data_IF_361032557447
#
_entry.id   IF_361032557447
#
_cell.length_a   1.000
_cell.length_b   1.000
_cell.length_c   1.000
_cell.angle_alpha   90.00
_cell.angle_beta   90.00
_cell.angle_gamma   90.00
#
_symmetry.space_group_name_H-M   'P 1'
#
loop_
_entity.id
_entity.type
_entity.pdbx_description
1 polymer ?
#
# COMPACT_ATOMS: atom_id res chain seq x y z
N UNK A 1 -6.03 -18.52 10.24
CA UNK A 1 -6.27 -17.20 9.92
C UNK A 1 -6.63 -17.70 8.73
N UNK A 2 -7.38 -17.11 8.27
CA UNK A 2 -7.08 -16.85 6.13
C UNK A 2 -6.32 -15.67 5.92
N UNK A 3 -5.88 -15.87 4.68
CA UNK A 3 -5.06 -15.00 3.99
C UNK A 3 -5.30 -13.49 4.38
N UNK A 4 -7.00 -13.43 3.92
CA UNK A 4 -7.77 -12.14 3.94
C UNK A 4 -7.70 -11.86 5.34
N UNK A 5 -7.74 -12.10 6.63
CA UNK A 5 -8.19 -11.87 8.25
C UNK A 5 -6.47 -11.39 7.73
N UNK A 6 -5.67 -12.05 7.82
CA UNK A 6 -3.64 -12.24 7.97
C UNK A 6 -3.85 -9.99 7.49
N UNK A 7 -4.13 -10.15 6.20
CA UNK A 7 -4.22 -9.27 5.46
C UNK A 7 -4.52 -7.84 6.06
N UNK A 8 -6.26 -7.65 6.80
CA UNK A 8 -7.23 -7.03 7.29
C UNK A 8 -6.36 -6.55 8.80
N UNK A 9 -5.85 -8.06 9.31
CA UNK A 9 -5.06 -7.45 10.66
C UNK A 9 -3.50 -6.68 10.11
N UNK A 10 -2.73 -6.80 9.35
CA UNK A 10 -2.12 -5.92 8.79
C UNK A 10 -2.17 -4.28 8.69
N UNK A 11 -2.95 -4.06 7.87
CA UNK A 11 -4.06 -2.50 7.43
C UNK A 11 -3.94 -2.28 8.62
N UNK A 12 -4.34 -2.98 9.76
CA UNK A 12 -4.57 -2.04 11.11
C UNK A 12 -3.29 -1.98 12.06
N UNK A 13 -2.02 -3.08 11.94
CA UNK A 13 -0.91 -2.56 12.61
C UNK A 13 0.39 -2.31 11.86
N UNK A 14 0.08 -2.22 11.06
CA UNK A 14 1.43 -1.93 9.81
C UNK A 14 1.65 -0.45 10.10
N UNK A 15 2.43 0.30 10.39
CA UNK A 15 2.35 1.75 10.01
C UNK A 15 2.53 2.48 8.80
N UNK A 16 2.36 3.52 8.21
CA UNK A 16 2.41 3.93 6.84
C UNK A 16 3.93 4.30 6.70
N UNK A 17 4.29 3.95 4.91
CA UNK A 17 5.75 4.25 4.66
C UNK A 17 6.58 5.29 5.15
N UNK A 18 6.05 6.36 5.19
CA UNK A 18 6.18 7.59 6.00
C UNK A 18 5.80 7.88 7.28
N UNK A 19 6.95 8.42 8.18
CA UNK A 19 6.36 8.92 9.20
C UNK A 19 5.29 9.60 9.80
N UNK A 20 4.40 9.59 10.54
CA UNK A 20 2.65 10.40 10.48
C UNK A 20 3.19 12.09 10.81
N UNK A 21 2.69 12.37 10.19
CA UNK A 21 2.85 13.79 9.71
C UNK A 21 1.84 14.78 8.55
N UNK A 22 0.62 15.19 9.22
CA UNK A 22 -0.12 15.47 7.64
C UNK A 22 0.12 16.45 6.38
N UNK A 23 -0.28 15.48 5.76
CA UNK A 23 -1.65 14.98 5.20
C UNK A 23 -1.25 13.23 5.91
N UNK A 24 0.11 12.97 5.99
CA UNK A 24 0.70 11.81 6.23
C UNK A 24 -0.53 11.00 7.15
N UNK A 25 -1.10 10.06 7.41
CA UNK A 25 -2.03 9.65 8.80
C UNK A 25 -2.15 7.85 8.66
N UNK A 26 -2.53 7.82 9.93
CA UNK A 26 -2.94 6.07 9.96
C UNK A 26 -4.34 5.54 10.28
N UNK A 27 -4.80 4.36 10.42
CA UNK A 27 -5.55 4.18 10.69
C UNK A 27 -6.53 4.10 12.11
N UNK A 28 -5.45 5.17 13.25
CA UNK A 28 -5.30 4.74 14.28
C UNK A 28 -7.22 5.38 15.52
N UNK A 29 -7.51 6.32 14.29
CA UNK A 29 -8.53 6.67 14.65
C UNK A 29 -9.92 6.30 14.81
N UNK A 30 -9.61 4.46 13.81
CA UNK A 30 -10.72 3.54 13.75
C UNK A 30 -10.42 2.53 13.73
N UNK A 31 -9.62 2.41 14.92
CA UNK A 31 -9.18 1.01 15.95
C UNK A 31 -10.77 0.79 16.90
N UNK A 32 -11.21 -0.48 16.11
CA UNK A 32 -12.32 -1.26 16.95
C UNK A 32 -12.07 -2.89 17.07
N UNK A 33 -12.18 -3.70 18.10
CA UNK A 33 -12.00 -4.18 19.11
C UNK A 33 -13.01 -5.45 17.59
N UNK A 34 -13.35 -5.06 16.31
CA UNK A 34 -14.09 -5.76 14.95
C UNK A 34 -13.36 -6.03 14.65
N UNK A 35 -12.96 -7.56 14.22
CA UNK A 35 -12.11 -7.80 13.37
C UNK A 35 -13.55 -9.15 11.89
N UNK A 36 -12.86 -9.33 10.45
CA UNK A 36 -13.51 -9.57 9.92
C UNK A 36 -13.48 -11.25 10.01
N UNK A 37 -15.00 -11.41 9.82
CA UNK A 37 -15.30 -13.32 9.79
C UNK A 37 -14.48 -13.77 9.27
N UNK A 38 -14.13 -15.33 9.61
CA UNK A 38 -13.45 -16.24 8.32
C UNK A 38 -13.92 -16.40 7.64
N UNK A 39 -15.56 -16.00 6.89
CA UNK A 39 -16.28 -16.37 6.15
C UNK A 39 -16.63 -15.35 5.12
N UNK A 40 -15.99 -13.92 5.52
CA UNK A 40 -15.75 -12.92 4.77
C UNK A 40 -15.09 -12.91 3.26
N UNK A 41 -15.41 -13.09 2.40
CA UNK A 41 -14.61 -13.24 0.71
C UNK A 41 -14.64 -11.46 -0.04
N UNK A 42 -13.51 -11.54 -0.76
CA UNK A 42 -13.71 -10.67 -1.63
C UNK A 42 -13.72 -10.57 -3.20
N UNK A 43 -14.95 -10.31 -3.56
CA UNK A 43 -15.09 -10.83 -4.82
C UNK A 43 -14.83 -9.53 -6.15
N UNK A 44 -14.49 -8.47 -5.69
CA UNK A 44 -13.75 -7.70 -6.58
C UNK A 44 -12.80 -7.73 -7.55
N UNK A 45 -11.96 -6.92 -7.50
CA UNK A 45 -11.02 -6.58 -8.92
C UNK A 45 -9.53 -7.11 -7.90
N UNK A 46 -9.23 -8.05 -8.42
CA UNK A 46 -8.05 -9.07 -8.10
C UNK A 46 -6.55 -8.24 -7.95
N UNK A 47 -6.64 -7.13 -8.65
CA UNK A 47 -5.76 -6.15 -8.04
C UNK A 47 -5.28 -5.56 -7.09
N UNK A 48 -4.23 -5.71 -6.10
CA UNK A 48 -3.84 -6.06 -5.22
C UNK A 48 -4.37 -4.13 -4.22
N UNK A 49 -4.46 -3.35 -5.17
CA UNK A 49 -4.69 -1.91 -4.60
C UNK A 49 -6.40 -2.10 -4.03
N UNK A 50 -7.03 -2.61 -5.02
CA UNK A 50 -8.94 -2.66 -4.46
C UNK A 50 -9.09 -3.17 -3.61
N UNK A 51 -8.14 -4.54 -3.38
CA UNK A 51 -8.66 -5.42 -2.08
C UNK A 51 -7.78 -4.99 -1.24
N UNK A 52 -6.83 -3.55 -1.37
CA UNK A 52 -6.43 -3.11 -0.45
C UNK A 52 -7.53 -1.69 0.85
N UNK A 53 -7.62 -1.17 -0.61
CA UNK A 53 -8.92 -0.61 -0.05
C UNK A 53 -10.17 -0.99 0.26
N UNK A 54 -10.35 -2.05 -0.31
CA UNK A 54 -11.63 -2.67 0.48
C UNK A 54 -11.57 -3.24 2.08
N UNK A 55 -10.23 -3.68 2.37
CA UNK A 55 -9.76 -3.82 3.35
C UNK A 55 -9.69 -2.36 4.40
N UNK A 56 -9.44 -1.07 3.85
CA UNK A 56 -9.09 0.26 4.73
C UNK A 56 -10.58 0.31 4.91
N UNK A 57 -12.22 0.27 4.33
CA UNK A 57 -12.90 0.32 3.85
C UNK A 57 -13.67 -0.40 5.53
N UNK A 58 -13.74 -1.80 5.46
CA UNK A 58 -14.00 -2.75 6.44
C UNK A 58 -13.32 -2.20 7.65
N UNK A 59 -11.94 -1.51 7.74
CA UNK A 59 -12.03 -0.68 9.40
C UNK A 59 -12.36 0.08 9.34
N UNK A 60 -12.90 1.19 8.20
CA UNK A 60 -13.65 2.27 8.69
C UNK A 60 -14.41 1.80 9.35
N UNK A 61 -15.59 1.29 8.45
CA UNK A 61 -17.34 0.51 8.84
C UNK A 61 -17.18 0.87 10.05
N UNK A 62 -16.06 -0.44 10.92
CA UNK A 62 -16.14 -1.27 12.22
C UNK A 62 -16.13 0.03 13.35
N UNK A 63 -15.57 1.20 12.32
CA UNK A 63 -15.29 2.54 14.01
C UNK A 63 -16.96 2.98 14.11
N UNK A 64 -16.96 3.36 15.39
CA UNK A 64 -18.03 4.08 16.21
C UNK A 64 -18.45 5.69 16.04
N UNK A 65 -17.00 5.84 15.35
CA UNK A 65 -17.10 7.50 15.01
C UNK A 65 -17.09 8.15 14.33
N UNK A 66 -16.63 7.12 12.96
CA UNK A 66 -16.56 7.04 11.50
C UNK A 66 -17.92 6.92 10.56
N UNK A 67 -18.67 7.10 9.90
CA UNK A 67 -18.96 6.91 8.58
C UNK A 67 -18.26 7.02 7.21
N UNK A 68 -18.84 5.59 6.18
CA UNK A 68 -18.14 6.21 5.04
C UNK A 68 -19.13 6.22 4.18
N UNK A 69 -19.11 8.15 3.65
CA UNK A 69 -20.34 8.30 2.97
C UNK A 69 -20.50 8.20 1.16
N UNK A 70 -19.40 8.42 1.12
CA UNK A 70 -18.88 8.10 -0.62
C UNK A 70 -17.69 7.41 -0.46
N UNK A 71 -17.34 6.23 -1.60
CA UNK A 71 -16.02 5.84 -1.79
C UNK A 71 -16.02 5.69 -3.58
N UNK A 72 -15.01 5.50 -3.78
CA UNK A 72 -14.67 5.30 -5.32
C UNK A 72 -15.42 6.55 -5.81
N UNK A 73 -15.44 7.71 -5.58
CA UNK A 73 -15.96 9.24 -6.58
C UNK A 73 -15.10 8.98 -8.00
N UNK A 74 -15.93 8.67 -9.13
CA UNK A 74 -15.42 9.39 -10.05
C UNK A 74 -15.63 10.80 -10.63
N UNK A 75 -14.49 11.66 -11.10
CA UNK A 75 -14.58 12.78 -11.73
C UNK A 75 -14.17 12.63 -13.14
N UNK A 76 -15.33 13.21 -13.92
CA UNK A 76 -15.31 13.10 -14.91
C UNK A 76 -15.96 14.35 -16.11
N UNK A 77 -14.81 14.84 -16.54
CA UNK A 77 -14.93 15.61 -17.71
C UNK A 77 -14.81 15.45 -19.02
N UNK A 78 -15.79 15.89 -19.84
CA UNK A 78 -15.62 16.16 -21.18
C UNK A 78 -15.41 14.60 -21.81
N UNK A 79 -16.03 13.57 -20.94
CA UNK A 79 -16.22 12.07 -21.09
C UNK A 79 -15.03 11.12 -20.70
N UNK A 80 -13.86 12.45 -20.14
CA UNK A 80 -12.70 12.02 -19.80
C UNK A 80 -13.04 11.83 -17.98
N UNK A 81 -11.78 10.40 -17.69
CA UNK A 81 -11.58 10.30 -16.09
C UNK A 81 -10.34 11.16 -15.48
N UNK A 82 -11.19 12.06 -15.24
CA UNK A 82 -9.49 12.92 -14.55
C UNK A 82 -9.22 11.79 -13.33
N UNK A 83 -9.91 11.42 -12.48
CA UNK A 83 -9.16 10.54 -11.20
C UNK A 83 -10.40 9.86 -10.59
N UNK A 84 -10.16 9.26 -9.37
CA UNK A 84 -11.28 9.04 -8.42
C UNK A 84 -10.95 9.16 -6.50
N UNK A 85 -11.55 9.94 -5.92
CA UNK A 85 -11.15 9.48 -4.76
C UNK A 85 -11.53 8.35 -3.95
N UNK A 86 -10.87 7.90 -3.32
CA UNK A 86 -10.55 6.60 -2.62
C UNK A 86 -11.91 6.83 -1.41
N UNK A 87 -12.29 7.57 -0.90
CA UNK A 87 -13.44 7.78 0.30
C UNK A 87 -13.33 9.41 0.97
N UNK A 88 -14.76 9.65 0.82
CA UNK A 88 -14.68 10.87 1.94
C UNK A 88 -15.65 9.94 3.43
N UNK A 89 -15.21 10.58 4.49
CA UNK A 89 -15.77 9.99 5.32
C UNK A 89 -15.96 11.38 6.03
N UNK A 90 -17.26 10.67 6.97
CA UNK A 90 -17.88 11.44 8.02
C UNK A 90 -17.44 11.24 9.32
N UNK A 91 -17.07 12.34 9.65
CA UNK A 91 -16.81 11.90 11.78
C UNK A 91 -18.44 12.21 12.14
N UNK A 92 -18.65 11.55 13.14
CA UNK A 92 -20.65 11.63 13.20
C UNK A 92 -19.96 12.46 14.31
N UNK A 93 -19.32 12.70 15.18
CA UNK A 93 -19.52 13.60 16.67
C UNK A 93 -19.79 15.18 15.93
N UNK A 94 -19.22 15.78 14.83
CA UNK A 94 -19.40 17.19 14.33
C UNK A 94 -19.86 17.10 12.89
N UNK A 95 -19.86 16.37 11.97
CA UNK A 95 -20.30 16.10 10.51
C UNK A 95 -19.38 16.84 9.64
N UNK A 96 -17.98 16.43 10.51
CA UNK A 96 -16.94 16.84 9.13
C UNK A 96 -16.30 15.90 8.64
N UNK A 97 -16.56 16.50 7.21
CA UNK A 97 -15.92 15.54 6.16
C UNK A 97 -14.35 15.57 5.85
N UNK A 98 -14.10 14.57 5.89
CA UNK A 98 -12.50 13.88 5.07
C UNK A 98 -12.36 13.35 4.29
N UNK A 99 -11.52 13.97 3.62
CA UNK A 99 -10.94 12.77 2.09
C UNK A 99 -10.01 12.19 2.40
N UNK A 100 -10.15 11.21 2.52
CA UNK A 100 -9.29 9.73 2.33
C UNK A 100 -8.81 9.40 0.58
N UNK A 101 -6.94 9.48 0.56
CA UNK A 101 -6.73 8.43 -0.32
C UNK A 101 -6.34 7.64 0.43
N UNK A 102 -5.88 6.39 -0.05
CA UNK A 102 -5.21 4.68 0.67
C UNK A 102 -4.45 4.43 -0.47
N UNK A 103 -3.54 4.28 -0.24
CA UNK A 103 -2.27 2.97 -1.15
C UNK A 103 -1.11 2.02 -0.17
N UNK A 104 -1.44 0.99 -1.07
CA UNK A 104 -0.88 0.03 -0.66
C UNK A 104 0.57 0.17 -1.83
N UNK A 105 2.11 0.17 -1.33
CA UNK A 105 3.34 0.09 -2.21
C UNK A 105 4.28 -0.57 -1.30
N UNK A 106 5.15 -1.68 -2.74
CA UNK A 106 6.73 -2.05 -2.81
C UNK A 106 7.53 -1.54 -2.83
N UNK A 107 8.48 -1.17 -2.23
CA UNK A 107 9.31 -0.09 -2.82
C UNK A 107 10.78 -1.30 -2.84
N UNK A 108 11.44 -1.24 -3.74
CA UNK A 108 13.01 -1.96 -3.85
C UNK A 108 14.23 -0.44 -3.93
N UNK A 109 14.88 -0.26 -2.83
CA UNK A 109 16.27 0.35 -3.23
C UNK A 109 17.61 -0.06 -4.09
N UNK A 110 17.12 1.16 -5.09
CA UNK A 110 18.31 0.96 -6.14
C UNK A 110 19.06 1.99 -6.53
N UNK A 111 20.84 2.46 -6.02
CA UNK A 111 20.96 3.48 -6.53
C UNK A 111 20.56 5.08 -5.51
N UNK A 112 20.25 4.81 -4.39
CA UNK A 112 19.17 6.07 -3.81
C UNK A 112 17.73 6.60 -3.79
N UNK A 113 17.56 5.30 -4.59
CA UNK A 113 15.89 5.46 -5.22
C UNK A 113 15.30 4.25 -4.79
N UNK A 114 14.08 4.07 -4.23
CA UNK A 114 12.96 3.70 -4.28
C UNK A 114 12.15 2.92 -5.29
N UNK A 115 12.35 1.99 -6.03
CA UNK A 115 12.05 1.59 -7.10
C UNK A 115 10.81 0.65 -6.79
N UNK A 116 9.62 0.66 -7.51
CA UNK A 116 8.73 -0.53 -7.68
C UNK A 116 9.10 -1.74 -8.36
N UNK A 117 8.54 -3.48 -8.20
CA UNK A 117 8.97 -3.98 -8.80
C UNK A 117 8.69 -4.00 -10.39
N UNK A 118 7.96 -2.80 -10.87
CA UNK A 118 7.93 -2.13 -12.17
C UNK A 118 8.69 -0.60 -12.12
N UNK A 119 9.54 -0.40 -12.74
CA UNK A 119 10.46 0.70 -12.22
C UNK A 119 10.22 1.95 -12.62
N UNK A 120 9.12 1.87 -13.07
CA UNK A 120 8.20 3.31 -13.72
C UNK A 120 7.56 3.62 -12.34
N UNK A 121 6.99 2.98 -11.21
CA UNK A 121 6.58 3.33 -10.27
C UNK A 121 7.87 4.02 -9.37
N UNK A 122 7.26 5.12 -8.67
CA UNK A 122 8.77 5.55 -7.80
C UNK A 122 8.44 6.01 -6.53
N UNK A 123 8.93 6.04 -5.21
CA UNK A 123 8.36 6.21 -4.03
C UNK A 123 7.95 8.05 -4.61
N UNK A 124 9.05 8.79 -4.77
CA UNK A 124 9.21 10.26 -4.70
C UNK A 124 8.06 10.16 -5.77
N UNK A 125 7.91 10.12 -6.80
CA UNK A 125 6.65 10.54 -7.90
C UNK A 125 5.49 9.94 -7.27
N UNK A 126 5.33 8.67 -6.52
CA UNK A 126 4.28 8.70 -6.31
C UNK A 126 3.83 9.33 -5.33
N UNK A 127 4.57 9.79 -4.31
CA UNK A 127 4.09 10.24 -2.78
C UNK A 127 4.30 11.61 -3.70
N UNK A 128 4.67 12.71 -4.71
CA UNK A 128 4.48 13.71 -4.81
C UNK A 128 3.24 13.80 -5.36
N UNK A 129 2.90 12.86 -6.12
CA UNK A 129 1.38 12.59 -7.00
C UNK A 129 -0.17 12.44 -5.92
N UNK A 130 0.35 11.61 -5.08
CA UNK A 130 -0.73 11.67 -4.05
C UNK A 130 -0.58 13.06 -3.16
N UNK A 131 0.00 13.87 -3.11
CA UNK A 131 0.44 14.86 -2.37
C UNK A 131 -0.35 16.15 -3.21
N UNK A 132 -0.14 16.45 -4.42
CA UNK A 132 -0.02 17.50 -5.19
C UNK A 132 -1.17 17.40 -5.86
N UNK A 133 -1.88 16.28 -6.77
CA UNK A 133 -2.68 15.89 -7.73
C UNK A 133 -4.03 14.88 -6.56
N UNK A 134 -3.69 13.80 -6.36
CA UNK A 134 -5.13 12.91 -5.56
C UNK A 134 -5.69 13.81 -4.77
N UNK A 135 -5.08 13.97 -3.49
CA UNK A 135 -5.74 14.96 -2.42
C UNK A 135 -5.96 16.29 -3.02
N UNK A 136 -5.62 17.23 -3.96
CA UNK A 136 -6.04 18.17 -4.41
C UNK A 136 -7.43 17.99 -5.64
N UNK A 137 -7.93 16.45 -5.53
CA UNK A 137 -8.77 16.38 -6.38
C UNK A 137 -10.50 17.04 -5.68
N UNK A 138 -10.40 17.03 -4.63
CA UNK A 138 -11.55 17.12 -3.73
C UNK A 138 -11.74 18.93 -3.64
N UNK A 139 -10.31 19.40 -3.98
CA UNK A 139 -10.99 21.21 -4.36
C UNK A 139 -10.79 21.17 -5.65
N UNK A 140 -10.72 20.32 -6.61
CA UNK A 140 -10.69 20.86 -8.18
C UNK A 140 -12.40 21.37 -8.15
N UNK A 141 -12.24 22.44 -9.38
CA UNK A 141 -13.47 22.73 -10.06
C UNK A 141 -14.37 22.08 -10.53
N UNK A 142 -14.12 21.08 -10.89
CA UNK A 142 -14.58 19.65 -10.94
C UNK A 142 -15.52 19.15 -10.26
N UNK A 143 -14.54 18.89 -9.38
CA UNK A 143 -15.43 18.03 -8.04
C UNK A 143 -16.43 18.97 -7.39
N UNK A 144 -15.95 20.36 -7.47
CA UNK A 144 -16.86 21.04 -6.35
C UNK A 144 -18.12 21.29 -7.35
N UNK A 145 -17.85 21.30 -8.66
CA UNK A 145 -19.49 21.34 -9.45
C UNK A 145 -20.47 20.15 -9.83
N UNK A 146 -19.29 19.45 -9.55
CA UNK A 146 -19.95 17.38 -9.45
C UNK A 146 -21.26 17.65 -8.20
N UNK A 147 -20.31 17.78 -7.08
CA UNK A 147 -20.83 17.20 -6.00
C UNK A 147 -20.80 18.12 -4.97
N UNK A 148 -21.27 19.28 -5.02
CA UNK A 148 -21.92 20.88 -4.83
C UNK A 148 -21.89 20.63 -2.77
N UNK A 149 -22.92 19.53 -2.60
CA UNK A 149 -23.06 19.19 -1.10
C UNK A 149 -21.79 18.60 -0.42
N UNK A 150 -20.88 18.42 -1.08
CA UNK A 150 -19.41 17.39 -0.32
C UNK A 150 -18.46 18.71 -0.06
N UNK A 151 -18.14 19.70 0.77
CA UNK A 151 -17.54 20.61 1.67
C UNK A 151 -16.37 19.99 2.56
N UNK A 152 -15.22 19.42 2.30
CA UNK A 152 -14.23 18.11 2.31
C UNK A 152 -13.28 19.40 3.74
N UNK A 153 -13.19 19.50 5.02
CA UNK A 153 -12.37 19.91 6.20
C UNK A 153 -11.20 19.67 6.26
N UNK A 154 -10.65 18.44 5.95
CA UNK A 154 -9.51 18.01 6.23
C UNK A 154 -9.41 16.68 4.83
N UNK A 155 -7.94 16.40 4.72
CA UNK A 155 -7.56 15.63 3.69
C UNK A 155 -6.31 14.44 4.47
N UNK A 156 -6.06 13.28 3.97
CA UNK A 156 -5.53 12.36 4.32
C UNK A 156 -4.93 11.23 3.55
N UNK A 157 -3.49 10.78 3.82
CA UNK A 157 -3.07 10.35 2.89
C UNK A 157 -3.25 9.21 4.02
N UNK A 158 -3.41 7.85 3.31
CA UNK A 158 -2.89 6.54 4.17
C UNK A 158 -1.81 5.83 2.75
N UNK A 159 -0.56 5.60 3.39
CA UNK A 159 0.24 5.34 2.05
C UNK A 159 1.25 3.81 2.84
N UNK A 160 0.55 2.84 3.33
CA UNK A 160 1.25 1.29 3.48
C UNK A 160 2.10 0.36 2.68
N UNK A 161 2.66 -0.22 3.17
CA UNK A 161 3.22 -1.41 2.23
C UNK A 161 5.13 -1.69 2.86
N UNK A 162 5.87 -2.54 2.05
CA UNK A 162 6.93 -2.30 2.40
C UNK A 162 8.62 -1.94 1.65
N UNK A 163 9.25 -1.67 2.39
CA UNK A 163 10.49 -1.04 2.22
C UNK A 163 11.67 -2.33 1.85
N UNK A 164 12.34 -2.53 0.05
CA UNK A 164 13.10 -3.76 0.42
C UNK A 164 14.54 -3.12 0.45
N UNK A 165 15.75 -3.55 1.08
CA UNK A 165 17.08 -3.09 0.75
C UNK A 165 17.65 -4.61 -0.25
N UNK A 166 18.94 -4.39 -0.71
CA UNK A 166 19.64 -5.80 -1.07
C UNK A 166 20.85 -5.53 -0.70
N UNK A 167 20.85 -6.90 0.31
CA UNK A 167 21.55 -7.53 1.84
C UNK A 167 23.04 -7.52 1.33
N UNK A 168 23.07 -8.09 -0.15
CA UNK A 168 24.70 -8.21 -1.06
C UNK A 168 24.93 -6.55 -1.78
N UNK A 169 24.35 -5.92 -1.78
CA UNK A 169 25.07 -4.86 -1.77
C UNK A 169 24.93 -3.20 -0.61
N UNK A 170 26.21 -3.11 -0.78
CA UNK A 170 26.93 -1.53 0.34
C UNK A 170 26.06 -0.84 -0.04
N UNK A 171 24.66 -0.40 -0.02
CA UNK A 171 24.12 0.96 0.28
C UNK A 171 23.27 1.92 1.40
N UNK A 172 23.55 3.33 1.59
CA UNK A 172 23.23 3.83 2.43
C UNK A 172 21.21 4.17 2.13
N UNK A 173 20.86 3.44 3.38
CA UNK A 173 19.58 3.40 3.44
C UNK A 173 18.66 5.21 3.28
N UNK A 174 17.94 5.68 2.43
CA UNK A 174 17.22 6.88 2.55
C UNK A 174 17.08 7.48 3.82
N UNK A 175 16.49 7.75 4.50
CA UNK A 175 15.83 8.24 5.79
C UNK A 175 14.40 9.34 5.15
N UNK A 176 14.66 9.90 4.62
CA UNK A 176 13.24 10.45 3.97
C UNK A 176 13.14 10.84 2.69
N UNK A 177 11.70 11.00 2.35
CA UNK A 177 11.40 11.48 1.06
C UNK A 177 10.51 12.21 0.64
N UNK A 178 10.86 13.91 -0.34
CA UNK A 178 10.37 14.74 -0.26
C UNK A 178 10.13 15.53 1.16
N UNK A 179 10.82 15.47 2.20
CA UNK A 179 10.72 16.19 3.30
C UNK A 179 10.11 15.67 4.49
N UNK A 180 9.17 14.23 4.13
CA UNK A 180 8.97 13.64 5.14
C UNK A 180 9.87 12.13 5.51
N UNK A 181 10.18 12.27 6.82
CA UNK A 181 10.49 10.93 7.40
C UNK A 181 10.04 9.72 6.89
N UNK A 182 11.06 8.52 6.74
CA UNK A 182 10.50 6.88 6.20
C UNK A 182 10.69 6.72 7.28
N UNK A 183 9.76 5.76 7.56
CA UNK A 183 9.31 4.83 8.77
C UNK A 183 10.26 3.84 8.80
N UNK A 184 11.41 3.76 9.30
CA UNK A 184 12.55 2.66 9.49
C UNK A 184 11.77 1.53 9.64
N UNK A 185 10.61 1.31 10.41
CA UNK A 185 10.18 0.15 10.75
C UNK A 185 9.71 -0.70 9.29
N UNK A 186 9.15 -0.49 8.35
CA UNK A 186 8.85 -0.50 7.08
C UNK A 186 9.90 -1.26 6.17
N UNK A 187 10.90 -0.44 6.57
CA UNK A 187 12.39 -1.12 5.84
C UNK A 187 12.67 -2.17 6.17
N UNK A 188 12.15 -3.42 6.11
CA UNK A 188 11.96 -4.66 6.38
C UNK A 188 11.71 -5.87 5.54
N UNK A 189 12.08 -5.69 4.13
CA UNK A 189 12.08 -6.57 2.72
C UNK A 189 13.44 -6.65 2.64
N UNK A 190 13.69 -7.60 1.71
CA UNK A 190 15.16 -7.88 0.68
C UNK A 190 14.76 -7.99 -0.03
N UNK A 191 15.28 -7.16 -1.11
CA UNK A 191 15.59 -7.69 -2.76
C UNK A 191 16.86 -8.54 -3.46
N UNK A 192 17.40 -9.15 -4.12
CA UNK A 192 17.96 -9.31 -5.04
C UNK A 192 18.24 -9.56 -6.33
N UNK A 193 19.46 -9.35 -7.10
CA UNK A 193 19.24 -10.50 -8.74
C UNK A 193 19.33 -11.74 -8.69
N UNK A 194 18.93 -12.22 -9.76
CA UNK A 194 18.58 -13.39 -9.91
C UNK A 194 20.07 -14.38 -9.89
N UNK A 195 20.75 -13.52 -10.02
CA UNK A 195 22.75 -14.04 -10.04
C UNK A 195 23.20 -13.71 -8.76
N UNK A 196 22.61 -13.47 -7.49
CA UNK A 196 22.51 -13.89 -6.09
C UNK A 196 21.05 -14.61 -5.49
N UNK A 197 20.54 -15.30 -6.14
CA UNK A 197 19.44 -15.60 -5.45
C UNK A 197 20.01 -17.17 -4.77
N UNK A 198 21.15 -17.72 -5.19
CA UNK A 198 21.89 -18.71 -4.71
C UNK A 198 22.47 -18.07 -3.15
N UNK A 199 22.62 -16.75 -2.64
CA UNK A 199 23.30 -16.60 -1.58
C UNK A 199 22.01 -16.13 -0.46
N UNK A 200 20.39 -16.69 -0.78
CA UNK A 200 19.31 -16.67 0.06
C UNK A 200 19.63 -18.34 0.80
N UNK A 201 19.79 -17.83 2.17
CA UNK A 201 20.09 -19.52 2.76
C UNK A 201 18.79 -20.20 2.89
N UNK A 202 17.98 -19.24 3.17
CA UNK A 202 16.54 -19.94 3.34
C UNK A 202 15.76 -20.01 2.32
N UNK A 203 14.60 -21.66 2.49
CA UNK A 203 13.99 -21.85 1.19
C UNK A 203 13.29 -20.78 1.39
N UNK A 204 12.79 -20.36 -0.09
CA UNK A 204 11.67 -19.41 -0.25
C UNK A 204 10.55 -20.18 -1.02
N UNK A 205 9.16 -19.42 -0.74
CA UNK A 205 8.04 -19.77 -0.78
C UNK A 205 6.94 -18.73 -1.60
N UNK A 206 6.63 -19.12 -2.72
CA UNK A 206 5.79 -18.19 -3.60
C UNK A 206 4.65 -17.24 -2.72
N UNK A 207 4.85 -16.04 -3.24
CA UNK A 207 3.61 -15.57 -2.27
C UNK A 207 2.54 -14.97 -3.28
N UNK A 208 1.07 -15.41 -3.46
CA UNK A 208 -0.27 -14.57 -3.94
C UNK A 208 -0.30 -13.48 -3.42
N UNK A 209 -1.55 -12.49 -4.41
CA UNK A 209 -1.34 -11.38 -4.14
C UNK A 209 -1.81 -10.40 -3.17
N UNK A 210 -3.26 -11.48 -2.15
CA UNK A 210 -2.89 -11.27 -1.14
C UNK A 210 -2.24 -11.67 0.30
N UNK A 211 -1.40 -12.30 -0.19
CA UNK A 211 -0.33 -12.59 1.06
C UNK A 211 0.85 -11.92 0.79
N UNK A 212 1.30 -10.49 0.05
CA UNK A 212 2.12 -9.85 -0.53
C UNK A 212 2.16 -8.67 0.51
N UNK A 213 0.85 -7.97 1.68
CA UNK A 213 1.95 -7.87 2.78
C UNK A 213 1.78 -8.30 3.79
N UNK A 214 0.78 -9.33 4.15
CA UNK A 214 0.94 -10.10 5.52
C UNK A 214 1.53 -11.42 5.43
N UNK A 215 2.01 -12.08 4.12
CA UNK A 215 2.76 -13.17 3.96
C UNK A 215 1.75 -14.51 4.25
N UNK A 216 2.39 -15.81 4.76
CA UNK A 216 1.88 -17.10 4.77
C UNK A 216 2.50 -17.85 5.79
N UNK A 217 1.39 -18.47 6.20
CA UNK A 217 1.92 -19.49 7.38
C UNK A 217 1.89 -21.36 6.72
N UNK A 218 1.44 -20.89 5.73
CA UNK A 218 1.40 -22.07 5.21
C UNK A 218 2.01 -22.38 4.13
N UNK A 219 3.02 -23.23 3.83
CA UNK A 219 3.78 -23.31 3.17
C UNK A 219 3.79 -24.99 2.61
N UNK A 220 3.01 -25.07 1.94
CA UNK A 220 2.26 -27.17 1.59
C UNK A 220 3.32 -26.41 0.20
N UNK A 221 3.06 -24.92 -0.60
CA UNK A 221 3.04 -25.11 -2.17
C UNK A 221 4.79 -25.27 -2.09
N UNK A 222 5.00 -25.54 -3.68
CA UNK A 222 6.47 -25.97 -4.12
C UNK A 222 7.27 -24.21 -3.98
N UNK A 223 8.43 -24.90 -3.33
CA UNK A 223 9.70 -23.64 -2.83
C UNK A 223 9.99 -23.17 -4.29
N UNK A 224 10.11 -22.00 -4.56
CA UNK A 224 10.70 -21.47 -5.39
C UNK A 224 12.09 -22.05 -6.19
N UNK A 225 12.47 -22.11 -6.74
CA UNK A 225 13.73 -23.31 -7.28
C UNK A 225 14.62 -22.40 -8.47
N UNK A 226 13.58 -22.20 -9.48
CA UNK A 226 13.87 -21.16 -11.01
C UNK A 226 13.65 -19.83 -10.93
N UNK A 227 14.53 -19.12 -11.34
CA UNK A 227 14.12 -17.38 -11.41
C UNK A 227 14.21 -17.28 -12.99
N UNK A 228 12.93 -17.18 -14.07
CA UNK A 228 12.59 -16.26 -15.40
C UNK A 228 12.56 -15.12 -15.25
N UNK A 229 12.70 -14.65 -16.25
CA UNK A 229 12.28 -13.12 -16.89
C UNK A 229 11.71 -12.25 -16.59
N UNK A 230 10.42 -12.68 -15.39
CA UNK A 230 9.88 -11.65 -14.83
C UNK A 230 10.59 -11.58 -12.69
N UNK A 231 10.05 -11.08 -12.05
CA UNK A 231 10.30 -10.68 -10.89
C UNK A 231 9.61 -11.88 -10.20
N UNK A 232 10.14 -12.37 -9.04
CA UNK A 232 9.30 -13.27 -8.21
C UNK A 232 9.18 -12.64 -6.82
N UNK A 233 8.11 -12.77 -5.97
CA UNK A 233 7.94 -12.04 -4.55
C UNK A 233 7.26 -13.37 -3.78
N UNK A 234 8.31 -13.54 -2.37
CA UNK A 234 8.42 -15.21 -1.99
C UNK A 234 8.43 -14.45 -0.59
N UNK A 235 8.69 -15.73 0.70
CA UNK A 235 8.54 -15.23 1.63
C UNK A 235 9.51 -16.47 2.16
N UNK A 236 10.39 -16.32 3.00
CA UNK A 236 11.06 -17.58 3.71
C UNK A 236 10.24 -17.97 5.03
N UNK A 237 10.34 -18.93 5.60
CA UNK A 237 9.65 -19.55 6.64
C UNK A 237 10.00 -19.08 7.53
N UNK A 238 11.49 -18.01 7.77
CA UNK A 238 11.35 -17.67 9.30
C UNK A 238 10.62 -16.16 9.07
N UNK A 239 9.81 -15.88 7.85
CA UNK A 239 9.20 -14.73 8.06
C UNK A 239 9.78 -13.47 7.09
N UNK A 240 11.31 -13.53 6.64
CA UNK A 240 11.63 -12.31 5.76
C UNK A 240 10.74 -12.39 3.93
N UNK A 241 10.60 -11.30 3.84
CA UNK A 241 9.93 -11.28 2.48
C UNK A 241 11.13 -10.79 1.74
N UNK A 242 10.90 -11.62 0.13
CA UNK A 242 12.46 -11.33 -0.69
C UNK A 242 11.49 -11.10 -2.08
N UNK A 243 12.08 -9.78 -2.43
CA UNK A 243 12.11 -9.41 -4.09
C UNK A 243 13.29 -10.37 -5.14
N UNK A 244 12.99 -11.14 -5.98
CA UNK A 244 14.44 -11.26 -6.59
C UNK A 244 14.28 -10.97 -7.93
N UNK A 245 14.96 -10.20 -8.63
CA UNK A 245 14.36 -9.28 -9.60
C UNK A 245 15.15 -9.89 -10.83
N UNK A 246 14.76 -9.85 -12.00
CA UNK A 246 15.81 -10.10 -13.31
C UNK A 246 17.11 -8.92 -13.18
N UNK A 247 18.00 -9.43 -13.72
CA UNK A 247 19.28 -8.90 -14.54
C UNK A 247 18.96 -7.58 -14.98
N UNK A 248 17.98 -7.39 -15.34
CA UNK A 248 17.56 -5.93 -16.49
C UNK A 248 17.10 -5.05 -15.75
N UNK A 249 16.54 -5.15 -14.58
CA UNK A 249 16.00 -4.40 -14.06
C UNK A 249 16.65 -3.44 -13.10
N UNK A 250 16.97 -1.95 -12.68
CA UNK A 250 15.67 -1.37 -13.07
C UNK A 250 15.43 -0.61 -14.73
N UNK A 251 16.39 -0.81 -15.22
CA UNK A 251 16.18 -0.66 -16.85
C UNK A 251 15.85 -1.14 -18.16
N UNK A 252 15.83 -2.55 -17.73
CA UNK A 252 15.25 -3.44 -18.68
C UNK A 252 13.78 -3.21 -19.26
#
# INVERSE_FOLDING_TARGET
>A
MTALQRFYQWVIDSPPLLKIKPPISDLGAFLSPHAIDSSHTYNGNPRLGFLYQHLCEQVIEASPDYSVKYDEIQINVDGRTLGAIDFILEKENNQKLQHWEVAIKFYLLHEQTWFGPNSHDQLDKKLDRMLTHQLGMSSSTAFVEQYPEIDVDSKHLLMQGRLYTNPFLDQKVPTECLGYDINSSQVNGFWCYQNQAHLITDVLYPLTKEQWAAGTDDFTCEPITEFGDRFVHGQTKSGQFWFVMPQSWPHG
#
